data_IF_292082140898
#
_entry.id   IF_292082140898
#
_cell.length_a   1.000
_cell.length_b   1.000
_cell.length_c   1.000
_cell.angle_alpha   90.00
_cell.angle_beta   90.00
_cell.angle_gamma   90.00
#
_symmetry.space_group_name_H-M   'P 1'
#
loop_
_entity.id
_entity.type
_entity.pdbx_description
1 polymer ?
#
# COMPACT_ATOMS: atom_id res chain seq x y z
N UNK A 1 -6.46 -5.52 14.90
CA UNK A 1 -5.62 -5.93 14.48
C UNK A 1 -4.82 -4.86 13.48
N UNK A 2 -3.66 -4.80 14.46
CA UNK A 2 -2.70 -3.72 13.97
C UNK A 2 -1.11 -4.37 13.42
N UNK A 3 -1.03 -3.98 12.19
CA UNK A 3 0.33 -4.59 11.23
C UNK A 3 0.93 -3.82 11.46
N UNK A 4 2.52 -4.02 11.94
CA UNK A 4 3.87 -3.52 11.20
C UNK A 4 4.66 -4.19 10.33
N UNK A 5 5.26 -4.12 9.22
CA UNK A 5 6.31 -4.32 8.29
C UNK A 5 7.14 -3.35 8.10
N UNK A 6 8.39 -3.92 8.04
CA UNK A 6 9.30 -2.85 7.17
C UNK A 6 10.05 -4.06 6.44
N UNK A 7 10.65 -3.21 5.40
CA UNK A 7 12.22 -3.80 4.78
C UNK A 7 13.38 -2.90 4.01
N UNK A 8 14.33 -2.85 3.81
CA UNK A 8 15.55 -2.44 3.17
C UNK A 8 15.37 -2.84 2.07
N UNK A 9 15.13 -1.62 1.06
CA UNK A 9 14.82 -1.97 -0.67
C UNK A 9 15.84 -1.18 -1.03
N UNK A 10 16.89 -1.58 -1.94
CA UNK A 10 18.23 -0.78 -2.44
C UNK A 10 17.48 -0.20 -3.88
N UNK A 11 16.76 0.63 -3.77
CA UNK A 11 15.99 1.59 -4.67
C UNK A 11 15.73 3.28 -4.04
N UNK A 12 15.74 4.32 -4.90
CA UNK A 12 15.67 5.27 -4.27
C UNK A 12 14.61 5.71 -4.08
N UNK A 13 13.56 6.57 -2.59
CA UNK A 13 12.41 6.70 -2.41
C UNK A 13 11.37 7.00 -3.66
N UNK A 14 12.10 7.47 -4.69
CA UNK A 14 10.62 7.99 -5.59
C UNK A 14 10.55 6.84 -6.83
N UNK A 15 11.13 5.71 -6.44
CA UNK A 15 11.23 4.42 -6.99
C UNK A 15 10.36 3.34 -6.51
N UNK A 16 10.76 3.58 -4.79
CA UNK A 16 9.63 2.33 -4.13
C UNK A 16 8.44 2.90 -4.00
N UNK A 17 8.68 4.16 -3.92
CA UNK A 17 6.91 4.77 -3.87
C UNK A 17 6.26 4.95 -5.08
N UNK A 18 7.08 4.60 -6.23
CA UNK A 18 6.11 4.84 -7.69
C UNK A 18 5.46 2.89 -7.88
N UNK A 19 5.76 2.46 -6.58
CA UNK A 19 5.35 0.87 -6.96
C UNK A 19 4.35 1.02 -5.27
N UNK A 20 5.02 0.80 -4.41
CA UNK A 20 4.37 1.43 -3.30
C UNK A 20 2.96 1.61 -2.90
N UNK A 21 2.87 3.11 -3.53
CA UNK A 21 2.04 3.71 -3.63
C UNK A 21 0.71 3.83 -4.42
N UNK A 22 1.24 3.29 -5.56
CA UNK A 22 0.08 3.17 -6.85
C UNK A 22 -0.79 2.14 -6.13
N UNK A 23 -2.09 1.92 -6.30
CA UNK A 23 -3.15 1.23 -6.35
C UNK A 23 -3.33 -0.15 -7.55
N UNK A 24 -2.89 0.86 -8.51
CA UNK A 24 -2.82 -0.22 -10.11
C UNK A 24 -1.79 -1.53 -9.91
N UNK A 25 -0.81 -1.08 -8.77
CA UNK A 25 -0.13 -1.83 -8.30
C UNK A 25 -0.07 -2.96 -7.14
N UNK A 26 -1.04 -2.80 -6.28
CA UNK A 26 -1.47 -3.32 -5.12
C UNK A 26 -1.48 -4.95 -5.08
N UNK A 27 -2.13 -5.48 -6.49
CA UNK A 27 -2.08 -7.17 -6.23
C UNK A 27 -0.84 -7.28 -6.79
N UNK A 28 0.45 -6.89 -7.03
CA UNK A 28 1.47 -7.47 -6.99
C UNK A 28 2.48 -7.76 -6.58
N UNK A 29 2.28 -6.89 -5.16
CA UNK A 29 2.92 -7.31 -3.53
C UNK A 29 1.71 -7.46 -2.08
N UNK A 30 0.84 -7.25 -2.87
CA UNK A 30 -0.56 -7.64 -1.41
C UNK A 30 -1.57 -9.17 -1.74
N UNK A 31 -0.98 -9.80 -1.17
CA UNK A 31 -1.94 -11.41 -1.47
C UNK A 31 -3.27 -11.28 -1.17
N UNK A 32 -3.73 -10.31 -0.77
CA UNK A 32 -5.26 -10.50 -0.52
C UNK A 32 -6.06 -9.90 -1.20
N UNK A 33 -5.17 -8.78 -1.95
CA UNK A 33 -6.20 -7.90 -2.59
C UNK A 33 -6.47 -8.68 -3.85
N UNK A 34 -7.65 -9.05 -4.56
CA UNK A 34 -7.93 -9.26 -6.00
C UNK A 34 -8.10 -7.99 -7.18
N UNK A 35 -8.98 -7.19 -6.60
CA UNK A 35 -9.31 -5.94 -7.39
C UNK A 35 -8.80 -4.39 -6.70
N UNK A 36 -8.50 -3.36 -7.34
CA UNK A 36 -8.36 -2.07 -7.30
C UNK A 36 -8.78 -1.31 -8.84
N UNK A 37 -10.28 -0.79 -8.05
CA UNK A 37 -10.40 0.59 -8.88
C UNK A 37 -10.39 1.99 -8.40
N UNK A 38 -9.46 2.66 -9.09
CA UNK A 38 -9.67 4.47 -8.46
C UNK A 38 -10.45 4.66 -8.96
N UNK A 39 -11.61 5.77 -8.43
CA UNK A 39 -12.61 6.38 -8.42
C UNK A 39 -11.97 7.76 -9.47
N UNK A 40 -10.45 8.15 -8.88
CA UNK A 40 -10.53 9.36 -9.98
C UNK A 40 -8.91 8.88 -10.56
N UNK A 41 -8.45 9.87 -11.42
CA UNK A 41 -6.98 9.94 -11.52
C UNK A 41 -6.14 9.89 -10.79
N UNK A 42 -4.89 9.45 -10.34
CA UNK A 42 -4.11 10.03 -9.03
C UNK A 42 -3.92 9.98 -8.00
N UNK A 43 -3.22 10.31 -7.34
CA UNK A 43 -3.18 10.14 -5.72
C UNK A 43 -3.32 11.57 -5.70
N UNK A 44 -4.57 12.16 -4.45
CA UNK A 44 -4.64 13.34 -3.98
C UNK A 44 -5.41 13.26 -2.84
N UNK A 45 -4.97 13.87 -1.96
CA UNK A 45 -5.62 13.82 -0.69
C UNK A 45 -7.66 14.27 -1.13
N UNK A 46 -8.32 12.85 -0.87
CA UNK A 46 -9.61 12.67 -0.50
C UNK A 46 -9.99 11.94 -1.99
N UNK A 47 -8.93 11.55 -2.45
CA UNK A 47 -8.92 10.71 -3.79
C UNK A 47 -9.69 9.19 -3.44
N UNK A 48 -10.41 8.32 -3.90
CA UNK A 48 -11.12 7.15 -3.28
C UNK A 48 -10.32 5.74 -4.41
N UNK A 49 -10.32 4.89 -4.15
CA UNK A 49 -10.17 3.09 -4.83
C UNK A 49 -10.84 2.28 -3.94
N UNK A 50 -11.76 1.96 -5.01
CA UNK A 50 -12.56 0.85 -4.27
C UNK A 50 -11.94 -0.47 -4.58
N UNK A 51 -11.61 -1.48 -3.52
CA UNK A 51 -11.12 -2.49 -3.35
C UNK A 51 -11.93 -3.41 -3.21
N UNK A 52 -11.37 -5.31 -3.60
CA UNK A 52 -11.64 -6.13 -3.20
C UNK A 52 -10.54 -7.15 -3.06
N UNK A 53 -11.00 -7.52 -1.55
CA UNK A 53 -9.79 -8.58 -0.94
C UNK A 53 -10.88 -9.93 -0.85
N UNK A 54 -9.58 -11.05 -1.00
CA UNK A 54 -10.49 -12.53 0.06
C UNK A 54 -9.49 -12.54 0.59
N UNK A 55 -10.81 -12.91 2.45
CA UNK A 55 -9.73 -13.06 3.83
C UNK A 55 -10.62 -14.40 4.05
N UNK A 56 -9.65 -15.21 4.54
CA UNK A 56 -10.25 -16.86 4.98
C UNK A 56 -11.50 -17.34 3.97
N UNK A 57 -11.18 -17.40 2.55
CA UNK A 57 -12.26 -17.70 1.64
C UNK A 57 -13.42 -16.77 1.43
N UNK A 58 -13.40 -15.85 1.62
CA UNK A 58 -14.34 -14.74 1.84
C UNK A 58 -14.10 -13.63 0.87
N UNK A 59 -14.88 -13.04 -0.07
CA UNK A 59 -14.81 -11.93 -0.57
C UNK A 59 -15.33 -10.31 0.11
N UNK A 60 -14.60 -9.59 0.15
CA UNK A 60 -14.95 -8.76 0.96
C UNK A 60 -14.42 -7.47 -0.28
N UNK A 61 -15.70 -6.42 -0.01
CA UNK A 61 -15.82 -5.29 -0.89
C UNK A 61 -15.39 -4.19 0.16
N UNK A 62 -14.46 -3.20 -0.02
CA UNK A 62 -14.15 -2.11 0.84
C UNK A 62 -13.79 -1.03 0.02
N UNK A 63 -13.11 0.35 0.40
CA UNK A 63 -12.46 1.18 -0.18
C UNK A 63 -11.68 1.78 1.00
N UNK A 64 -10.76 2.76 0.23
CA UNK A 64 -9.86 3.65 0.92
C UNK A 64 -9.99 4.86 0.27
N UNK A 65 -9.03 5.66 1.28
CA UNK A 65 -9.60 7.24 0.91
C UNK A 65 -8.65 8.13 1.17
N UNK A 66 -7.56 8.89 0.35
CA UNK A 66 -6.40 9.15 0.96
C UNK A 66 -6.66 10.17 2.29
N UNK A 67 -6.07 10.41 3.04
CA UNK A 67 -5.96 11.44 4.06
C UNK A 67 -4.89 11.92 4.00
N UNK A 68 -3.93 11.54 3.49
CA UNK A 68 -2.86 12.89 3.47
C UNK A 68 -1.61 11.76 2.66
N UNK A 69 -0.51 13.10 1.86
CA UNK A 69 -0.02 12.23 0.83
C UNK A 69 1.09 13.76 0.39
N UNK A 70 2.38 12.65 0.67
CA UNK A 70 3.48 13.59 0.61
C UNK A 70 4.34 12.79 -0.06
N UNK A 71 4.63 12.93 -1.58
CA UNK A 71 5.46 12.04 -2.25
C UNK A 71 6.57 12.30 -2.10
N UNK A 72 7.86 11.72 -2.32
CA UNK A 72 7.82 10.05 -2.18
C UNK A 72 7.69 9.66 -0.55
N UNK A 73 7.53 9.95 0.53
CA UNK A 73 7.90 9.91 1.98
C UNK A 73 6.29 9.34 2.53
N UNK A 74 5.23 9.87 2.59
CA UNK A 74 3.82 9.42 2.83
C UNK A 74 2.75 8.85 2.09
N UNK A 75 2.25 8.29 2.56
CA UNK A 75 0.94 7.91 2.20
C UNK A 75 0.02 7.10 2.96
N UNK A 76 -1.37 8.39 3.85
CA UNK A 76 -2.02 7.61 4.60
C UNK A 76 -3.66 7.93 3.83
N UNK A 77 -4.22 6.64 4.14
CA UNK A 77 -5.20 6.03 3.90
C UNK A 77 -6.34 5.42 5.02
N UNK A 78 -7.47 5.90 4.74
CA UNK A 78 -8.93 6.01 5.36
C UNK A 78 -9.51 4.79 5.26
N UNK A 79 -9.59 3.25 5.25
CA UNK A 79 -10.38 2.17 4.92
C UNK A 79 -12.03 2.65 5.49
N UNK A 80 -12.81 2.49 4.43
CA UNK A 80 -13.98 2.82 4.20
C UNK A 80 -14.98 1.91 3.72
N UNK A 81 -15.95 2.18 2.73
CA UNK A 81 -17.03 0.95 1.99
C UNK A 81 -17.43 -0.11 2.79
N UNK A 82 -17.94 -0.04 3.98
CA UNK A 82 -17.98 -0.86 5.12
C UNK A 82 -17.06 -1.56 6.08
N UNK A 83 -16.10 -1.41 6.02
CA UNK A 83 -14.86 -1.67 6.78
C UNK A 83 -13.99 -0.49 7.32
N UNK A 84 -13.77 -0.63 8.61
CA UNK A 84 -13.27 0.57 9.21
C UNK A 84 -11.20 0.29 9.04
N UNK A 85 -10.90 1.22 9.44
CA UNK A 85 -9.34 1.34 9.94
C UNK A 85 -8.32 2.54 9.10
N UNK A 86 -7.16 2.27 9.42
CA UNK A 86 -6.62 3.27 8.58
C UNK A 86 -4.87 2.67 8.27
N UNK A 87 -4.10 3.12 7.16
CA UNK A 87 -3.17 2.28 6.54
C UNK A 87 -1.84 3.57 6.26
N UNK A 88 -0.95 3.59 6.70
CA UNK A 88 0.14 4.43 6.88
C UNK A 88 1.41 4.19 5.88
N UNK A 89 1.76 4.16 5.09
CA UNK A 89 2.69 4.33 4.37
C UNK A 89 3.78 5.28 4.14
N UNK A 90 5.16 4.87 4.89
CA UNK A 90 6.60 5.50 5.21
C UNK A 90 7.35 4.93 4.12
N UNK A 91 8.25 5.99 3.06
CA UNK A 91 9.83 5.42 2.44
C UNK A 91 10.29 6.76 3.13
N UNK A 92 11.30 6.40 3.68
CA UNK A 92 12.66 7.00 4.20
C UNK A 92 14.26 6.83 3.44
N UNK A 93 14.53 7.60 3.49
CA UNK A 93 16.20 7.34 2.54
C UNK A 93 16.79 6.86 3.92
N UNK A 94 17.66 5.58 3.08
CA UNK A 94 18.64 5.17 3.75
C UNK A 94 20.26 5.66 2.74
N UNK A 95 21.23 4.81 3.64
CA UNK A 95 22.30 4.91 3.21
C UNK A 95 22.80 4.00 1.78
N UNK A 96 21.76 2.84 1.96
CA UNK A 96 21.76 2.08 0.82
C UNK A 96 20.42 1.75 -0.08
N UNK A 97 19.72 3.21 -0.01
CA UNK A 97 18.38 2.94 -0.45
C UNK A 97 16.86 3.59 -0.04
N UNK A 98 16.39 2.94 0.73
CA UNK A 98 15.25 3.05 0.92
C UNK A 98 14.89 2.29 2.53
N UNK A 99 14.55 2.74 3.43
CA UNK A 99 13.27 1.75 4.21
C UNK A 99 11.80 2.00 3.82
N UNK A 100 11.40 0.99 3.39
CA UNK A 100 9.88 0.67 3.41
C UNK A 100 8.94 0.32 4.75
N UNK A 101 8.24 1.13 5.19
CA UNK A 101 7.14 0.75 6.24
C UNK A 101 5.74 1.04 6.04
N UNK A 102 5.27 -0.01 6.45
CA UNK A 102 3.73 0.00 6.43
C UNK A 102 3.19 -0.56 8.05
N UNK A 103 2.36 0.81 8.17
CA UNK A 103 1.47 0.32 9.64
C UNK A 103 -0.08 0.49 9.02
N UNK A 104 -0.55 -1.11 9.64
CA UNK A 104 -2.38 -0.68 8.91
C UNK A 104 -2.74 -1.21 10.73
N UNK A 105 -4.25 -0.51 10.90
CA UNK A 105 -4.85 -1.04 12.35
C UNK A 105 -6.68 -1.13 11.03
N UNK A 106 -6.98 -2.38 11.24
CA UNK A 106 -8.29 -3.04 11.17
C UNK A 106 -8.96 -4.33 11.60
N UNK A 107 -9.72 -4.08 11.44
CA UNK A 107 -10.77 -5.49 12.36
C UNK A 107 -10.12 -6.56 11.47
N UNK A 108 -9.22 -6.80 10.27
CA UNK A 108 -9.22 -7.73 9.46
C UNK A 108 -8.17 -7.48 8.96
N UNK A 109 -7.19 -8.40 8.36
CA UNK A 109 -6.07 -8.10 7.43
C UNK A 109 -6.78 -8.07 6.08
N UNK A 110 -6.75 -6.87 5.52
CA UNK A 110 -7.69 -6.81 4.12
C UNK A 110 -6.19 -6.50 2.94
N UNK A 111 -5.50 -7.15 3.16
CA UNK A 111 -4.26 -6.24 2.39
C UNK A 111 -3.69 -7.54 1.86
N UNK A 112 -2.90 -8.47 3.18
CA UNK A 112 -1.96 -9.61 2.88
C UNK A 112 -0.36 -9.21 2.40
N UNK A 113 0.21 -8.11 3.14
CA UNK A 113 1.66 -7.20 2.86
C UNK A 113 2.45 -8.32 2.42
N UNK A 114 3.11 -8.30 1.09
CA UNK A 114 4.41 -8.96 1.11
C UNK A 114 5.54 -7.92 0.57
N UNK A 115 6.35 -7.65 1.61
CA UNK A 115 7.07 -6.76 1.34
C UNK A 115 8.59 -7.10 0.76
N UNK A 116 8.75 -8.41 0.71
CA UNK A 116 10.00 -9.06 -0.07
C UNK A 116 9.54 -9.09 -1.58
N UNK A 117 8.15 -9.53 -2.03
CA UNK A 117 7.54 -9.17 -3.34
C UNK A 117 7.51 -7.89 -3.74
N UNK A 118 7.52 -6.87 -2.75
CA UNK A 118 7.48 -5.24 -3.22
C UNK A 118 9.13 -5.21 -3.53
N UNK A 119 10.01 -5.67 -2.59
CA UNK A 119 11.48 -5.61 -2.64
C UNK A 119 11.46 -5.68 -3.97
N UNK A 120 11.59 -7.00 -4.51
CA UNK A 120 11.57 -7.75 -5.66
C UNK A 120 10.93 -6.91 -6.47
N UNK A 121 10.08 -6.25 -6.94
CA UNK A 121 9.47 -5.87 -7.84
C UNK A 121 10.19 -4.58 -8.15
N UNK A 122 10.61 -3.51 -7.06
CA UNK A 122 11.55 -2.74 -6.99
C UNK A 122 12.79 -2.59 -7.45
N UNK A 123 13.47 -3.31 -6.74
CA UNK A 123 14.92 -3.84 -7.50
C UNK A 123 15.06 -4.30 -8.86
N UNK A 124 13.91 -5.12 -9.09
CA UNK A 124 14.21 -5.78 -10.40
C UNK A 124 13.85 -4.60 -11.66
N UNK A 125 13.09 -3.89 -11.27
CA UNK A 125 12.40 -3.14 -12.20
C UNK A 125 13.67 -1.54 -11.87
N UNK A 126 14.53 -0.90 -10.88
CA UNK A 126 15.65 0.03 -11.03
C UNK A 126 16.69 -0.96 -11.39
N UNK A 127 17.21 -2.39 -11.64
CA UNK A 127 18.22 -2.86 -12.38
C UNK A 127 18.18 -3.06 -13.80
#
# INVERSE_FOLDING_TARGET
MDIVHNIQIAAAPADVAAVMFDPARDREWMTSVTATTPRTAGITVGAEVDRTSVVGGQQIAWATQVAGFHFPHVLRLRITGGQTGAVHYEVQRTESGSRAVVRAASDVDLFGFDLERLKALVEGAAG
#
